data_IF_259456589723
#
_entry.id   IF_259456589723
#
_cell.length_a   1.000
_cell.length_b   1.000
_cell.length_c   1.000
_cell.angle_alpha   90.00
_cell.angle_beta   90.00
_cell.angle_gamma   90.00
#
_symmetry.space_group_name_H-M   'P 1'
#
loop_
_entity.id
_entity.type
_entity.pdbx_description
1 polymer ?
#
# COMPACT_ATOMS: atom_id res chain seq x y z
N UNK A 1 3.85 32.38 24.90
CA UNK A 1 4.25 31.65 23.57
C UNK A 1 2.94 31.04 23.17
N UNK A 2 3.25 30.39 21.98
CA UNK A 2 2.07 29.38 21.32
C UNK A 2 3.00 28.19 21.20
N UNK A 3 2.22 26.50 21.48
CA UNK A 3 2.26 26.02 21.18
C UNK A 3 2.73 25.48 19.58
N UNK A 4 3.79 24.87 19.34
CA UNK A 4 4.87 25.04 18.12
C UNK A 4 3.90 23.68 16.93
N UNK A 5 2.61 23.16 17.20
CA UNK A 5 2.62 21.73 16.58
C UNK A 5 0.64 22.45 16.59
N UNK A 6 0.27 22.92 17.56
CA UNK A 6 -1.45 23.15 17.53
C UNK A 6 -2.23 24.53 17.65
N UNK A 7 -1.06 25.78 18.06
CA UNK A 7 -0.96 27.12 18.67
C UNK A 7 -1.72 27.25 19.15
N UNK A 8 -2.05 26.49 20.37
CA UNK A 8 -2.93 26.59 21.40
C UNK A 8 -1.45 27.87 22.36
N UNK A 9 -2.13 28.81 23.22
CA UNK A 9 -1.13 29.57 24.17
C UNK A 9 -1.05 28.59 25.58
N UNK A 10 0.32 28.84 25.21
CA UNK A 10 1.13 27.82 26.60
C UNK A 10 1.61 28.97 27.47
N UNK A 11 2.06 28.62 28.62
CA UNK A 11 2.84 29.15 29.40
C UNK A 11 4.75 29.16 28.45
N UNK A 12 5.15 30.30 29.53
CA UNK A 12 6.51 30.23 29.20
C UNK A 12 7.35 29.26 29.07
N UNK A 13 8.39 28.55 28.38
CA UNK A 13 9.57 27.67 28.34
C UNK A 13 9.05 26.08 27.88
N UNK A 14 7.71 26.27 27.44
CA UNK A 14 7.75 25.27 26.71
C UNK A 14 7.57 25.57 25.64
N UNK A 15 7.58 24.04 24.41
CA UNK A 15 7.43 24.74 22.93
C UNK A 15 6.51 23.86 22.24
N UNK A 16 5.80 22.71 23.27
CA UNK A 16 4.49 21.69 22.97
C UNK A 16 3.29 22.16 24.30
N UNK A 17 2.11 22.17 23.68
CA UNK A 17 1.31 22.39 25.10
C UNK A 17 1.17 20.74 25.10
N UNK A 18 0.81 20.32 26.30
CA UNK A 18 0.13 18.93 26.91
C UNK A 18 0.00 17.72 26.27
N UNK A 19 -1.46 18.41 25.73
CA UNK A 19 -1.90 17.45 24.54
C UNK A 19 -1.21 16.94 23.53
N UNK A 20 -0.16 18.04 22.79
CA UNK A 20 0.82 17.69 21.84
C UNK A 20 2.06 16.54 22.21
N UNK A 21 2.20 17.17 23.74
CA UNK A 21 3.48 16.10 24.06
C UNK A 21 3.00 14.83 24.22
N UNK A 22 1.99 14.40 24.97
CA UNK A 22 1.40 13.27 25.35
C UNK A 22 1.12 12.53 23.75
N UNK A 23 0.58 13.27 23.17
CA UNK A 23 0.54 12.57 21.36
C UNK A 23 1.92 12.69 20.92
N UNK A 24 3.00 13.45 21.02
CA UNK A 24 4.49 12.76 20.78
C UNK A 24 5.04 11.63 21.50
N UNK A 25 5.01 11.68 22.71
CA UNK A 25 5.09 10.75 23.95
C UNK A 25 4.45 9.02 23.21
N UNK A 26 3.33 9.04 22.88
CA UNK A 26 2.30 8.07 22.64
C UNK A 26 2.91 8.04 21.05
N UNK A 27 3.42 8.22 20.24
CA UNK A 27 3.62 8.19 18.93
C UNK A 27 5.40 7.65 19.03
N UNK A 28 5.90 8.20 19.71
CA UNK A 28 7.22 7.30 19.94
C UNK A 28 7.44 5.90 20.87
N UNK A 29 5.94 5.83 21.89
CA UNK A 29 6.04 4.49 22.18
C UNK A 29 5.63 3.47 21.00
N UNK A 30 4.64 3.62 20.17
CA UNK A 30 4.13 2.69 19.42
C UNK A 30 5.27 2.43 18.37
N UNK A 31 6.20 3.85 17.83
CA UNK A 31 7.34 3.30 16.81
C UNK A 31 8.25 1.98 17.80
N UNK A 32 8.59 2.30 18.99
CA UNK A 32 9.09 1.41 19.81
C UNK A 32 8.36 -0.08 20.10
N UNK A 33 7.20 -0.20 19.90
CA UNK A 33 6.31 -1.49 19.42
C UNK A 33 6.47 -1.81 18.72
N UNK A 34 6.37 -1.20 17.22
CA UNK A 34 6.64 -1.26 16.02
C UNK A 34 8.00 -1.79 15.45
N UNK A 35 9.35 -1.67 15.93
CA UNK A 35 10.12 -1.91 15.47
C UNK A 35 10.30 -3.09 15.11
N UNK A 36 9.91 -4.40 16.21
CA UNK A 36 10.05 -5.51 16.18
C UNK A 36 9.16 -6.12 14.86
N UNK A 37 7.92 -5.90 14.45
CA UNK A 37 7.37 -5.80 13.14
C UNK A 37 7.35 -5.50 11.99
N UNK A 38 8.81 -3.86 12.60
CA UNK A 38 8.86 -3.66 10.80
C UNK A 38 10.62 -4.67 10.66
N UNK A 39 11.24 -4.85 10.97
CA UNK A 39 12.37 -5.57 10.67
C UNK A 39 12.00 -7.12 10.91
N UNK A 40 10.55 -8.02 10.81
CA UNK A 40 10.40 -9.16 10.93
C UNK A 40 9.88 -8.61 9.08
N UNK A 41 9.31 -7.50 8.62
CA UNK A 41 8.53 -7.53 6.82
C UNK A 41 9.83 -6.94 6.08
N UNK A 42 11.23 -6.98 7.04
CA UNK A 42 12.93 -6.63 6.06
C UNK A 42 12.65 -8.51 5.15
N UNK A 43 12.18 -9.03 5.32
CA UNK A 43 11.67 -10.54 4.42
C UNK A 43 11.10 -10.38 3.53
N UNK A 44 11.14 -10.19 2.31
CA UNK A 44 10.35 -9.89 1.14
C UNK A 44 9.32 -11.68 0.99
N UNK A 45 9.79 -12.56 1.49
CA UNK A 45 9.42 -14.05 1.70
C UNK A 45 8.01 -14.56 2.54
N UNK A 46 8.24 -13.32 3.40
CA UNK A 46 7.00 -13.63 4.45
C UNK A 46 5.55 -12.60 4.43
N UNK A 47 5.57 -11.76 2.95
CA UNK A 47 4.56 -10.96 2.50
C UNK A 47 3.83 -12.15 1.77
N UNK A 48 2.34 -12.16 2.29
CA UNK A 48 1.66 -13.08 1.38
C UNK A 48 0.75 -12.02 -0.05
N UNK A 49 1.36 -11.64 -0.21
CA UNK A 49 0.03 -10.06 -1.15
C UNK A 49 1.05 -10.00 -2.28
N UNK A 50 2.20 -11.03 -2.28
CA UNK A 50 3.22 -10.80 -3.72
C UNK A 50 3.48 -11.85 -4.63
N UNK A 51 2.37 -12.81 -5.03
CA UNK A 51 2.65 -13.82 -5.98
C UNK A 51 2.04 -13.27 -6.96
N UNK A 52 2.74 -12.68 -7.95
CA UNK A 52 2.75 -12.40 -9.56
C UNK A 52 3.11 -13.55 -10.04
N UNK A 53 1.82 -13.94 -10.60
CA UNK A 53 1.72 -14.81 -11.53
C UNK A 53 2.32 -15.58 -12.46
N UNK A 54 3.64 -14.15 -13.28
CA UNK A 54 4.41 -13.88 -14.28
C UNK A 54 5.88 -13.89 -13.21
N UNK A 55 6.15 -15.74 -13.26
CA UNK A 55 8.03 -15.67 -13.29
C UNK A 55 8.07 -15.00 -14.87
N UNK A 56 8.60 -13.66 -14.33
CA UNK A 56 9.87 -12.68 -15.22
C UNK A 56 11.17 -13.21 -14.70
N UNK A 57 11.34 -14.07 -15.95
CA UNK A 57 13.14 -14.52 -15.46
C UNK A 57 14.11 -13.06 -15.77
N UNK A 58 14.22 -12.57 -14.74
CA UNK A 58 15.54 -11.13 -14.54
C UNK A 58 16.51 -12.02 -14.51
N UNK A 59 17.82 -11.52 -15.57
CA UNK A 59 19.03 -12.05 -14.94
C UNK A 59 19.42 -11.99 -13.74
N UNK A 60 18.86 -11.31 -12.87
CA UNK A 60 19.72 -11.09 -11.19
C UNK A 60 18.46 -11.44 -10.61
N UNK A 61 18.53 -12.31 -9.88
CA UNK A 61 17.39 -12.98 -8.62
C UNK A 61 17.27 -11.17 -7.81
N UNK A 62 15.75 -11.43 -7.77
CA UNK A 62 15.28 -10.69 -6.99
C UNK A 62 15.68 -10.55 -5.59
N UNK A 63 16.58 -8.95 -5.19
CA UNK A 63 16.85 -9.53 -3.65
C UNK A 63 15.79 -9.37 -3.05
N UNK A 64 15.82 -10.94 -1.50
CA UNK A 64 14.99 -11.09 -0.82
C UNK A 64 14.84 -10.26 0.33
N UNK A 65 15.66 -8.80 0.13
CA UNK A 65 15.47 -7.85 1.42
C UNK A 65 13.88 -6.56 0.51
N UNK A 66 13.75 -6.18 1.70
CA UNK A 66 13.18 -5.06 1.45
C UNK A 66 14.25 -3.79 1.38
N UNK A 67 14.60 -3.39 0.59
CA UNK A 67 15.35 -2.24 0.30
C UNK A 67 14.47 -1.00 1.16
N UNK A 68 13.39 -0.61 1.23
CA UNK A 68 12.67 0.23 1.11
C UNK A 68 12.21 0.50 2.56
N UNK A 69 11.76 -0.59 3.34
CA UNK A 69 11.59 -0.65 4.52
C UNK A 69 13.39 -0.75 5.67
N UNK A 70 14.07 -1.05 5.35
CA UNK A 70 15.83 -0.99 5.59
C UNK A 70 16.11 0.46 5.66
N UNK A 71 15.76 1.11 4.65
CA UNK A 71 16.09 3.01 4.12
C UNK A 71 14.82 3.27 5.88
N UNK A 72 13.67 2.89 5.85
CA UNK A 72 12.79 3.77 7.08
C UNK A 72 13.40 2.96 8.12
N UNK A 73 14.39 2.07 8.51
CA UNK A 73 14.37 1.70 9.53
C UNK A 73 15.87 2.51 10.31
N UNK A 74 16.27 2.75 9.14
CA UNK A 74 18.07 3.34 9.21
C UNK A 74 17.28 5.14 9.46
N UNK A 75 16.21 5.59 8.89
CA UNK A 75 16.29 6.77 9.14
C UNK A 75 15.37 7.03 10.04
N UNK A 76 14.31 5.95 10.47
CA UNK A 76 13.82 6.14 12.16
C UNK A 76 15.18 6.56 13.16
N UNK A 77 16.52 5.04 12.80
CA UNK A 77 17.33 4.74 14.08
C UNK A 77 18.01 6.31 14.26
N UNK A 78 18.62 7.40 12.90
CA UNK A 78 19.06 8.10 13.05
C UNK A 78 18.66 9.17 13.48
N UNK A 79 16.56 9.30 13.27
CA UNK A 79 16.43 10.62 13.76
C UNK A 79 16.12 10.60 15.55
N UNK A 80 15.62 9.29 15.69
CA UNK A 80 15.68 9.01 17.12
C UNK A 80 17.14 8.78 17.83
N UNK A 81 18.05 8.46 17.66
CA UNK A 81 19.27 9.15 17.98
C UNK A 81 19.21 10.61 18.25
N UNK A 82 19.08 11.43 17.22
CA UNK A 82 19.23 12.77 16.90
C UNK A 82 18.45 13.48 18.22
N UNK A 83 17.29 13.20 18.09
CA UNK A 83 16.34 13.74 18.95
C UNK A 83 16.75 13.42 20.43
N UNK A 84 17.07 12.20 20.80
CA UNK A 84 17.90 12.17 22.07
C UNK A 84 19.22 12.59 22.34
N UNK A 85 19.44 12.88 21.86
CA UNK A 85 21.08 13.93 21.79
C UNK A 85 20.52 15.36 22.03
N UNK A 86 19.65 15.54 21.39
CA UNK A 86 19.05 17.07 21.24
C UNK A 86 18.39 16.87 22.68
N UNK A 87 17.51 16.29 23.56
CA UNK A 87 16.67 16.09 24.84
C UNK A 87 17.65 15.81 25.73
N UNK A 88 18.92 15.80 25.69
CA UNK A 88 20.28 14.90 26.52
C UNK A 88 21.07 16.06 26.50
N UNK A 89 20.90 16.85 25.83
CA UNK A 89 22.16 18.05 25.61
C UNK A 89 23.53 17.64 25.56
N UNK A 90 23.73 16.29 24.87
CA UNK A 90 24.78 15.69 24.46
C UNK A 90 25.36 16.72 23.15
N UNK A 91 26.60 16.98 23.45
CA UNK A 91 27.59 17.71 22.66
C UNK A 91 28.01 16.05 21.69
N UNK A 92 27.56 16.77 20.16
CA UNK A 92 27.49 16.07 19.11
C UNK A 92 28.83 15.07 18.78
N UNK A 93 29.94 15.79 19.52
CA UNK A 93 31.29 14.87 19.96
C UNK A 93 31.36 13.87 20.74
N UNK A 94 30.52 13.87 21.57
CA UNK A 94 30.39 12.71 22.65
C UNK A 94 29.32 11.56 22.78
N UNK A 95 28.59 11.71 21.40
CA UNK A 95 27.86 10.93 21.16
C UNK A 95 28.34 9.73 21.22
N UNK A 96 29.48 9.29 20.45
CA UNK A 96 30.81 8.19 20.64
C UNK A 96 30.25 7.24 21.38
N UNK A 97 30.89 8.33 22.81
CA UNK A 97 30.71 7.26 24.34
C UNK A 97 29.64 6.60 25.38
N UNK A 98 28.59 7.02 24.48
CA UNK A 98 27.10 6.90 25.08
C UNK A 98 26.55 5.45 24.34
N UNK A 99 26.82 4.52 25.35
CA UNK A 99 26.54 3.18 24.92
C UNK A 99 24.75 2.39 24.96
N UNK A 100 24.10 3.59 26.05
CA UNK A 100 23.04 3.08 25.87
C UNK A 100 22.11 3.37 24.81
N UNK A 101 22.41 3.77 23.82
CA UNK A 101 21.74 3.64 22.70
C UNK A 101 21.43 2.77 21.26
N UNK A 102 22.67 1.75 21.75
CA UNK A 102 22.72 0.36 20.86
C UNK A 102 21.46 -0.23 20.17
N UNK A 103 20.29 -0.14 21.32
CA UNK A 103 18.80 -0.83 20.92
C UNK A 103 17.46 0.46 20.17
N UNK A 104 17.72 0.81 19.02
CA UNK A 104 16.45 1.76 18.55
C UNK A 104 15.29 1.84 19.43
N UNK A 105 14.94 0.32 19.70
CA UNK A 105 13.48 0.38 20.58
C UNK A 105 13.61 1.05 21.85
N UNK A 106 15.00 1.01 22.80
CA UNK A 106 15.18 1.52 23.81
C UNK A 106 15.21 3.00 23.63
N UNK A 107 16.30 3.85 22.33
CA UNK A 107 16.33 4.98 22.39
C UNK A 107 14.50 5.71 22.37
N UNK A 108 14.05 4.67 21.73
CA UNK A 108 12.47 5.65 21.55
C UNK A 108 11.65 5.52 22.50
N UNK A 109 11.35 4.42 23.69
CA UNK A 109 11.17 4.63 24.90
C UNK A 109 12.06 6.05 25.92
N UNK A 110 13.20 5.91 25.60
CA UNK A 110 13.79 6.66 26.86
C UNK A 110 13.55 8.42 25.74
N UNK A 111 13.33 8.67 25.10
CA UNK A 111 13.08 9.70 24.26
C UNK A 111 11.38 9.88 24.40
N UNK A 112 10.50 9.03 24.61
CA UNK A 112 9.35 9.30 25.43
C UNK A 112 8.83 9.47 26.25
N UNK A 113 10.03 8.83 27.40
CA UNK A 113 9.58 9.57 28.92
C UNK A 113 10.64 10.53 29.67
N UNK A 114 11.38 11.74 28.39
CA UNK A 114 12.24 12.18 28.76
C UNK A 114 11.65 13.97 29.40
N UNK A 115 12.29 14.50 30.53
CA UNK A 115 11.34 15.19 30.74
C UNK A 115 10.91 16.53 30.10
N UNK A 116 12.69 16.80 29.50
CA UNK A 116 12.11 18.08 28.28
C UNK A 116 11.63 18.10 26.95
N UNK A 117 11.25 16.57 26.82
CA UNK A 117 10.18 16.78 25.42
C UNK A 117 9.26 17.92 24.97
N UNK A 118 8.68 18.26 25.67
CA UNK A 118 7.93 19.80 25.54
C UNK A 118 8.75 20.74 25.81
N UNK A 119 10.07 20.99 26.16
CA UNK A 119 10.38 22.41 26.93
C UNK A 119 11.73 22.50 25.70
N UNK A 120 12.39 21.40 25.01
CA UNK A 120 13.19 21.44 24.03
C UNK A 120 13.04 22.55 23.19
N UNK A 121 13.85 23.37 22.28
CA UNK A 121 13.24 24.69 21.43
C UNK A 121 13.05 24.00 20.34
N UNK A 122 13.27 22.60 19.47
CA UNK A 122 12.57 21.86 18.38
C UNK A 122 11.95 20.81 18.51
N UNK A 123 11.10 20.75 19.40
CA UNK A 123 9.80 19.74 20.16
C UNK A 123 8.94 20.01 18.57
N UNK A 124 8.42 20.89 18.24
CA UNK A 124 7.42 20.70 16.99
C UNK A 124 7.92 20.24 15.73
N UNK A 125 9.49 20.17 15.25
CA UNK A 125 10.35 20.30 14.50
C UNK A 125 10.60 18.58 14.41
N UNK A 126 10.30 18.09 15.25
CA UNK A 126 10.95 16.55 15.32
C UNK A 126 9.73 15.53 15.79
N UNK A 127 8.35 16.39 16.20
CA UNK A 127 7.40 15.86 16.49
C UNK A 127 6.28 15.75 14.87
N UNK A 128 6.95 16.69 14.06
CA UNK A 128 6.40 17.01 12.57
C UNK A 128 7.33 15.34 11.60
N UNK A 129 8.05 15.57 11.97
CA UNK A 129 9.02 14.30 11.55
C UNK A 129 9.10 13.26 12.09
N UNK A 130 8.81 12.66 12.96
CA UNK A 130 8.30 11.38 13.86
C UNK A 130 6.94 10.75 13.45
N UNK A 131 5.94 11.85 13.32
CA UNK A 131 4.59 11.37 12.96
C UNK A 131 5.04 10.99 11.39
N UNK A 132 5.91 11.85 10.28
CA UNK A 132 5.93 11.36 9.05
C UNK A 132 6.59 10.18 8.72
N UNK A 133 7.62 9.93 9.44
CA UNK A 133 8.43 8.26 9.28
C UNK A 133 6.93 7.15 10.28
N UNK A 134 6.05 7.36 11.17
CA UNK A 134 5.48 6.91 12.06
C UNK A 134 3.95 6.47 10.50
N UNK A 135 3.73 7.48 9.69
CA UNK A 135 2.88 6.94 8.46
C UNK A 135 3.63 6.32 7.63
N UNK A 136 4.99 6.67 7.19
CA UNK A 136 5.68 5.61 6.81
C UNK A 136 5.42 4.21 7.07
N UNK A 137 5.72 3.80 8.46
CA UNK A 137 5.81 2.38 9.03
C UNK A 137 4.64 2.20 9.00
N UNK A 138 3.41 2.42 9.21
CA UNK A 138 2.20 2.54 9.21
C UNK A 138 1.65 2.26 7.73
N UNK A 139 2.23 2.48 6.83
CA UNK A 139 2.05 1.90 5.23
C UNK A 139 2.74 0.53 5.20
N UNK A 140 4.10 0.30 5.16
CA UNK A 140 5.05 -0.60 5.28
C UNK A 140 4.74 -1.83 6.37
N UNK A 141 4.07 -1.39 7.35
CA UNK A 141 3.36 -2.59 7.86
C UNK A 141 1.81 -3.13 7.46
N UNK A 142 0.96 -2.21 7.25
CA UNK A 142 -0.18 -2.40 6.27
C UNK A 142 -0.49 -1.49 5.46
N UNK A 143 0.33 -1.99 4.18
CA UNK A 143 0.30 -1.25 3.08
C UNK A 143 -1.60 -1.22 2.39
N UNK A 144 -1.55 -0.03 1.94
CA UNK A 144 -2.94 0.02 1.73
C UNK A 144 -3.52 -0.80 0.71
N UNK A 145 -4.65 -1.60 0.65
CA UNK A 145 -5.45 -2.66 -0.13
C UNK A 145 -5.18 -1.98 -1.31
N UNK A 146 -4.41 -2.89 -2.44
CA UNK A 146 -4.48 -2.37 -3.62
C UNK A 146 -5.80 -2.15 -4.70
N UNK A 147 -6.13 -1.25 -4.69
CA UNK A 147 -7.91 -1.23 -5.16
C UNK A 147 -7.76 -1.13 -6.83
N UNK A 148 -8.42 -2.19 -7.56
CA UNK A 148 -8.26 -2.15 -9.02
C UNK A 148 -9.58 -1.40 -9.51
N UNK A 149 -9.24 -0.83 -10.35
CA UNK A 149 -10.74 -0.51 -11.23
C UNK A 149 -11.01 -2.01 -11.91
N UNK A 150 -12.52 -1.97 -11.39
CA UNK A 150 -13.49 -2.93 -12.32
C UNK A 150 -14.62 -2.74 -12.84
N UNK A 151 -15.20 -1.60 -13.17
CA UNK A 151 -15.89 -1.17 -13.96
C UNK A 151 -16.46 0.08 -13.41
N UNK A 152 -17.69 0.47 -14.72
CA UNK A 152 -18.67 1.72 -13.79
C UNK A 152 -19.55 1.72 -13.23
N UNK A 153 -20.10 2.78 -12.83
CA UNK A 153 -21.13 2.81 -11.76
C UNK A 153 -22.68 2.53 -12.79
N UNK A 154 -23.85 1.85 -12.78
CA UNK A 154 -24.55 1.68 -13.38
C UNK A 154 -25.72 3.17 -13.51
N UNK A 155 -25.53 4.04 -12.04
CA UNK A 155 -26.65 5.37 -12.52
C UNK A 155 -25.88 6.90 -13.27
N UNK A 156 -24.39 6.46 -12.49
CA UNK A 156 -23.34 7.95 -12.56
C UNK A 156 -22.53 7.43 -13.93
N UNK A 157 -22.35 6.17 -14.27
CA UNK A 157 -21.32 5.85 -15.25
C UNK A 157 -19.66 6.43 -14.97
N UNK A 158 -19.49 6.80 -13.07
CA UNK A 158 -18.26 6.99 -12.67
C UNK A 158 -17.13 5.61 -12.07
N UNK A 159 -16.02 5.43 -12.68
CA UNK A 159 -15.47 4.59 -12.37
C UNK A 159 -15.28 3.98 -10.90
N UNK A 160 -15.76 2.95 -10.56
CA UNK A 160 -15.71 2.50 -9.59
C UNK A 160 -13.98 1.11 -9.50
N UNK A 161 -14.18 1.16 -8.24
CA UNK A 161 -12.57 0.61 -7.76
C UNK A 161 -12.81 -0.37 -6.38
N UNK A 162 -12.52 -1.87 -6.51
CA UNK A 162 -12.18 -2.26 -5.66
C UNK A 162 -11.11 -3.00 -4.89
N UNK A 163 -10.96 -3.67 -3.99
CA UNK A 163 -10.25 -4.41 -3.22
C UNK A 163 -10.16 -6.25 -3.85
N UNK A 164 -9.16 -6.86 -3.65
CA UNK A 164 -9.51 -8.45 -4.01
C UNK A 164 -10.33 -8.71 -3.64
N UNK A 165 -11.29 -9.25 -2.25
CA UNK A 165 -11.71 -9.59 -1.69
C UNK A 165 -13.61 -8.84 -1.52
N UNK A 166 -13.37 -7.49 -2.08
CA UNK A 166 -14.70 -6.35 -2.00
C UNK A 166 -15.92 -7.43 -2.82
N UNK A 167 -16.45 -8.00 -1.64
CA UNK A 167 -17.95 -7.84 -2.54
C UNK A 167 -19.31 -6.97 -2.91
N UNK A 168 -18.69 -6.12 -2.31
CA UNK A 168 -19.45 -4.85 -2.66
C UNK A 168 -18.65 -3.75 -2.51
N UNK A 169 -18.87 -2.52 -3.46
CA UNK A 169 -18.50 -1.02 -3.61
C UNK A 169 -19.45 0.01 -3.47
N UNK A 170 -19.19 1.13 -3.16
CA UNK A 170 -20.27 2.04 -3.01
C UNK A 170 -19.43 3.03 -3.92
N UNK A 171 -20.54 3.51 -4.75
CA UNK A 171 -20.43 4.85 -5.81
C UNK A 171 -19.88 5.97 -4.98
N UNK A 172 -18.65 6.47 -5.48
CA UNK A 172 -18.20 7.82 -4.76
C UNK A 172 -18.96 8.94 -5.07
N UNK A 173 -19.21 8.78 -5.96
CA UNK A 173 -20.44 10.15 -6.65
C UNK A 173 -21.93 10.24 -5.96
N UNK A 174 -22.55 8.91 -6.27
CA UNK A 174 -23.80 8.85 -6.38
C UNK A 174 -24.23 8.42 -5.29
N UNK A 175 -23.22 7.50 -4.46
CA UNK A 175 -23.82 6.63 -3.20
C UNK A 175 -24.26 5.41 -3.22
N UNK A 176 -24.46 5.17 -4.33
CA UNK A 176 -25.16 3.58 -5.10
C UNK A 176 -24.26 2.77 -4.73
N UNK A 177 -24.81 1.60 -3.55
CA UNK A 177 -23.81 0.08 -3.20
C UNK A 177 -24.42 -0.55 -4.67
N UNK A 178 -23.28 -1.20 -5.31
CA UNK A 178 -23.36 -2.31 -5.90
C UNK A 178 -22.80 -3.69 -5.73
N UNK A 179 -22.77 -5.09 -6.01
CA UNK A 179 -21.95 -5.52 -5.94
C UNK A 179 -20.90 -6.01 -7.00
N UNK A 180 -19.44 -6.02 -6.48
CA UNK A 180 -18.50 -6.16 -7.26
C UNK A 180 -18.23 -6.95 -8.00
N UNK A 181 -19.00 -7.75 -8.31
CA UNK A 181 -19.15 -9.03 -9.26
C UNK A 181 -19.69 -8.54 -10.50
N UNK A 182 -21.63 -7.57 -10.38
CA UNK A 182 -21.69 -7.63 -11.34
C UNK A 182 -21.48 -6.33 -11.71
N UNK A 183 -20.58 -5.40 -11.41
CA UNK A 183 -19.87 -4.46 -12.28
C UNK A 183 -18.94 -4.98 -12.88
N UNK A 184 -18.07 -6.08 -12.75
CA UNK A 184 -17.05 -6.98 -13.41
C UNK A 184 -17.89 -7.46 -14.34
N UNK A 185 -18.71 -8.21 -14.45
CA UNK A 185 -19.89 -8.42 -15.52
C UNK A 185 -19.90 -7.49 -16.49
N UNK A 186 -20.58 -6.66 -16.29
CA UNK A 186 -21.16 -5.55 -17.60
C UNK A 186 -19.80 -4.96 -17.77
N UNK A 187 -18.51 -4.52 -16.92
CA UNK A 187 -17.70 -4.16 -18.01
C UNK A 187 -17.29 -5.74 -19.04
N UNK A 188 -16.94 -6.72 -18.59
CA UNK A 188 -16.99 -8.11 -19.57
C UNK A 188 -18.40 -7.60 -20.38
N UNK A 189 -18.98 -7.83 -20.74
CA UNK A 189 -20.63 -7.65 -21.34
C UNK A 189 -20.13 -6.37 -22.35
N UNK A 190 -19.45 -5.39 -21.68
CA UNK A 190 -19.32 -3.78 -22.58
C UNK A 190 -18.37 -4.26 -23.43
N UNK A 191 -17.02 -4.80 -23.05
CA UNK A 191 -16.08 -5.41 -23.76
C UNK A 191 -16.41 -6.37 -24.88
N UNK A 192 -17.64 -7.17 -24.62
CA UNK A 192 -17.38 -8.26 -25.97
C UNK A 192 -18.79 -7.99 -27.01
N UNK A 193 -19.68 -6.73 -26.85
CA UNK A 193 -20.46 -6.23 -27.84
C UNK A 193 -19.73 -5.11 -28.23
N UNK A 194 -18.83 -4.23 -27.34
CA UNK A 194 -17.54 -3.94 -28.58
C UNK A 194 -16.48 -4.80 -29.92
N UNK A 195 -17.80 -4.62 -30.53
CA UNK A 195 -16.73 -5.66 -31.94
C UNK A 195 -15.18 -4.98 -32.29
N UNK A 196 -15.18 -3.70 -31.96
CA UNK A 196 -14.48 -2.92 -32.43
C UNK A 196 -12.80 -3.37 -31.39
N UNK A 197 -13.09 -3.62 -30.22
CA UNK A 197 -11.95 -4.18 -28.95
C UNK A 197 -11.46 -5.64 -29.48
N UNK A 198 -10.05 -5.39 -29.28
CA UNK A 198 -8.74 -6.53 -29.15
C UNK A 198 -8.60 -6.72 -28.18
N UNK A 199 -7.81 -7.89 -27.82
CA UNK A 199 -6.51 -7.82 -26.91
C UNK A 199 -5.46 -9.26 -27.07
N UNK A 200 -4.87 -9.04 -26.31
CA UNK A 200 -3.59 -10.26 -26.64
C UNK A 200 -4.60 -11.81 -25.42
N UNK A 201 -4.40 -12.79 -25.78
CA UNK A 201 -4.88 -13.82 -25.31
C UNK A 201 -4.64 -14.02 -23.58
N UNK A 202 -4.05 -13.14 -22.87
CA UNK A 202 -3.68 -13.04 -21.86
C UNK A 202 -4.32 -12.18 -21.00
N UNK A 203 -4.93 -10.49 -22.14
CA UNK A 203 -5.89 -9.64 -21.34
C UNK A 203 -6.89 -10.23 -21.67
N UNK A 204 -7.41 -11.11 -22.81
CA UNK A 204 -8.82 -11.73 -22.53
C UNK A 204 -8.72 -12.71 -21.47
N UNK A 205 -8.06 -13.70 -21.00
CA UNK A 205 -8.11 -14.38 -19.99
C UNK A 205 -8.21 -13.85 -18.84
N UNK A 206 -7.82 -12.53 -18.44
CA UNK A 206 -7.80 -12.16 -17.31
C UNK A 206 -8.83 -11.52 -17.35
N UNK A 207 -9.73 -10.44 -18.31
CA UNK A 207 -11.16 -10.17 -18.09
C UNK A 207 -11.91 -10.89 -17.70
N UNK A 208 -12.01 -11.79 -18.52
CA UNK A 208 -12.78 -12.89 -18.22
C UNK A 208 -13.21 -13.82 -16.58
N UNK A 209 -11.68 -13.98 -16.52
CA UNK A 209 -11.26 -14.62 -15.32
C UNK A 209 -11.69 -13.68 -14.14
N UNK A 210 -11.44 -12.14 -13.95
CA UNK A 210 -11.62 -11.12 -13.07
C UNK A 210 -13.57 -10.86 -13.24
N UNK A 211 -14.11 -11.74 -13.97
CA UNK A 211 -15.35 -11.58 -14.05
C UNK A 211 -16.24 -12.53 -13.92
N UNK A 212 -15.42 -13.62 -13.09
CA UNK A 212 -15.74 -15.30 -12.56
C UNK A 212 -15.79 -16.20 -13.22
N UNK A 213 -15.75 -16.07 -14.13
CA UNK A 213 -15.65 -16.52 -15.67
C UNK A 213 -14.27 -17.54 -15.95
N UNK A 214 -13.97 -18.71 -15.66
CA UNK A 214 -12.46 -19.62 -15.65
C UNK A 214 -12.09 -19.71 -17.00
N UNK A 215 -11.12 -18.76 -17.16
CA UNK A 215 -10.58 -19.10 -18.74
C UNK A 215 -9.12 -18.94 -19.13
N UNK A 216 -8.75 -19.34 -19.52
CA UNK A 216 -6.80 -19.73 -19.21
C UNK A 216 -6.57 -19.26 -21.04
N UNK A 217 -5.51 -18.55 -20.99
CA UNK A 217 -4.90 -17.59 -21.98
C UNK A 217 -4.43 -18.77 -22.92
N UNK A 218 -3.99 -20.26 -22.81
CA UNK A 218 -3.51 -20.99 -23.41
C UNK A 218 -4.77 -21.41 -23.77
N UNK A 219 -6.57 -21.77 -23.74
CA UNK A 219 -7.44 -21.82 -24.39
C UNK A 219 -7.45 -20.82 -25.71
N UNK A 220 -7.28 -19.74 -25.00
CA UNK A 220 -7.85 -18.97 -26.07
C UNK A 220 -7.18 -19.35 -27.67
N UNK A 221 -5.39 -19.10 -27.28
CA UNK A 221 -4.44 -19.29 -28.25
C UNK A 221 -4.20 -20.63 -28.93
N UNK A 222 -5.12 -21.89 -28.33
CA UNK A 222 -5.66 -23.20 -29.05
C UNK A 222 -7.02 -23.12 -29.90
N UNK A 223 -7.99 -22.32 -29.53
CA UNK A 223 -8.86 -21.64 -30.25
C UNK A 223 -8.70 -20.99 -31.57
N UNK A 224 -8.12 -19.74 -31.41
CA UNK A 224 -6.81 -19.32 -32.66
C UNK A 224 -6.09 -19.97 -33.42
N UNK A 225 -5.64 -21.16 -32.99
CA UNK A 225 -5.39 -22.25 -34.16
C UNK A 225 -5.56 -23.11 -34.32
N UNK A 226 -7.29 -22.92 -34.06
CA UNK A 226 -7.82 -23.96 -34.77
C UNK A 226 -9.16 -23.45 -35.53
N UNK A 227 -8.57 -22.26 -35.78
CA UNK A 227 -9.73 -21.02 -36.88
C UNK A 227 -10.85 -20.83 -35.76
N UNK A 228 -11.07 -21.46 -34.90
CA UNK A 228 -12.19 -20.89 -34.27
C UNK A 228 -12.63 -19.56 -33.75
N UNK A 229 -11.69 -18.98 -33.29
CA UNK A 229 -11.27 -17.22 -33.07
C UNK A 229 -10.80 -16.89 -34.12
N UNK A 230 -11.15 -16.09 -34.68
CA UNK A 230 -10.27 -15.31 -35.70
C UNK A 230 -9.02 -13.95 -34.81
N UNK A 231 -8.04 -13.52 -35.49
CA UNK A 231 -7.08 -12.90 -35.17
C UNK A 231 -6.52 -12.01 -36.05
N UNK A 232 -6.57 -10.56 -35.79
CA UNK A 232 -6.32 -10.07 -36.55
C UNK A 232 -4.88 -9.50 -36.43
N UNK A 233 -4.44 -8.16 -36.60
CA UNK A 233 -3.00 -7.62 -36.36
C UNK A 233 -3.09 -6.80 -35.63
N UNK A 234 -4.39 -6.24 -34.87
CA UNK A 234 -4.82 -5.69 -33.78
C UNK A 234 -5.10 -6.63 -32.74
N UNK A 235 -5.21 -7.89 -32.91
CA UNK A 235 -5.20 -8.62 -31.72
C UNK A 235 -6.40 -9.65 -31.87
N UNK A 236 -6.95 -10.51 -30.91
CA UNK A 236 -8.23 -11.32 -30.56
C UNK A 236 -9.34 -10.49 -30.31
N UNK A 237 -10.55 -10.52 -31.32
CA UNK A 237 -12.03 -10.00 -30.62
C UNK A 237 -12.11 -10.50 -29.46
N UNK A 238 -13.02 -9.72 -28.58
CA UNK A 238 -13.29 -10.53 -27.30
C UNK A 238 -14.79 -11.31 -27.49
N UNK A 239 -15.38 -10.24 -28.23
CA UNK A 239 -16.68 -10.73 -29.05
C UNK A 239 -16.81 -12.23 -29.69
N UNK A 240 -16.01 -12.47 -30.11
CA UNK A 240 -15.52 -14.05 -31.12
C UNK A 240 -15.41 -14.57 -29.73
N UNK A 241 -14.05 -14.69 -28.89
CA UNK A 241 -13.79 -15.16 -27.39
C UNK A 241 -15.39 -15.50 -26.54
N UNK A 242 -16.25 -14.61 -26.65
CA UNK A 242 -17.44 -14.61 -25.71
C UNK A 242 -18.43 -15.67 -26.40
N UNK A 243 -18.68 -15.76 -27.61
CA UNK A 243 -19.04 -16.64 -28.44
C UNK A 243 -18.62 -18.20 -28.45
N UNK A 244 -17.45 -18.46 -28.38
CA UNK A 244 -16.42 -19.27 -28.36
C UNK A 244 -16.92 -20.19 -26.78
N UNK A 245 -17.06 -19.04 -25.85
CA UNK A 245 -16.94 -19.74 -24.08
C UNK A 245 -18.77 -20.14 -24.00
N UNK A 246 -19.84 -19.44 -24.53
CA UNK A 246 -21.03 -19.67 -24.57
C UNK A 246 -21.48 -21.60 -25.02
N UNK A 247 -20.55 -21.23 -26.90
CA UNK A 247 -20.92 -22.28 -27.29
C UNK A 247 -20.34 -23.45 -26.46
N UNK A 248 -19.36 -23.55 -25.71
CA UNK A 248 -18.83 -24.87 -25.31
C UNK A 248 -19.48 -24.87 -23.84
N UNK A 249 -19.92 -23.57 -23.46
CA UNK A 249 -21.14 -23.89 -21.71
C UNK A 249 -22.85 -24.62 -22.44
N UNK A 250 -23.07 -24.70 -23.54
CA UNK A 250 -24.02 -25.06 -23.96
C UNK A 250 -24.24 -26.60 -24.75
N UNK A 251 -22.70 -27.25 -24.70
CA UNK A 251 -22.70 -28.91 -25.01
C UNK A 251 -22.09 -28.90 -23.48
N UNK A 252 -22.38 -29.08 -22.68
CA UNK A 252 -22.00 -29.86 -20.91
C UNK A 252 -23.62 -29.75 -20.22
#
# INVERSE_FOLDING_TARGET
MNCQNCNTIIENGYALCTACELRFAGTLLRLARDVTPLHDSLDATLHPGGHSPVRIQTATPPTPIRLDVLDLIDMLDATARELWRCLDGIDALDWRKDKRNEDLKATLIACAGHARLATFADAGFYMHIINDIARKVDTALDPPEQRREIGTCELCNTMLTAGQNDQWVICPLCGREQRAQTVKLRRLKTLCWDDSRRGSAADIAKAFTDAGITLKASRVRKWVERGQVSRTPQGIPYSDVYRQVIAGQLDK
#
